data_IF_468515600706
#
_entry.id   IF_468515600706
#
_cell.length_a   1.000
_cell.length_b   1.000
_cell.length_c   1.000
_cell.angle_alpha   90.00
_cell.angle_beta   90.00
_cell.angle_gamma   90.00
#
_symmetry.space_group_name_H-M   'P 1'
#
loop_
_entity.id
_entity.type
_entity.pdbx_description
1 polymer ?
#
# COMPACT_ATOMS: atom_id res chain seq x y z
N UNK A 1 78.12 -21.28 -10.21
CA UNK A 1 76.97 -21.90 -10.61
C UNK A 1 75.84 -21.06 -9.76
N UNK A 2 75.01 -19.99 -10.18
CA UNK A 2 74.46 -19.41 -9.57
C UNK A 2 72.84 -19.17 -9.83
N UNK A 3 72.13 -20.22 -8.83
CA UNK A 3 70.75 -20.31 -8.75
C UNK A 3 69.89 -19.69 -8.95
N UNK A 4 69.21 -18.85 -9.86
CA UNK A 4 68.10 -17.84 -9.48
C UNK A 4 66.94 -18.58 -9.31
N UNK A 5 66.74 -17.95 -7.75
CA UNK A 5 65.16 -18.30 -7.74
C UNK A 5 63.72 -17.62 -8.29
N UNK A 6 63.37 -17.90 -8.51
CA UNK A 6 62.16 -16.65 -9.05
C UNK A 6 60.61 -17.05 -8.34
N UNK A 7 60.80 -15.97 -7.48
CA UNK A 7 59.99 -15.70 -6.34
C UNK A 7 58.34 -15.47 -7.25
N UNK A 8 57.03 -16.26 -7.59
CA UNK A 8 56.16 -15.93 -7.96
C UNK A 8 55.02 -15.28 -6.94
N UNK A 9 54.85 -13.60 -7.20
CA UNK A 9 53.74 -13.32 -6.72
C UNK A 9 52.43 -13.79 -6.84
N UNK A 10 52.05 -14.13 -5.54
CA UNK A 10 50.26 -14.55 -6.14
C UNK A 10 49.56 -13.06 -5.82
N UNK A 11 49.20 -12.47 -6.47
CA UNK A 11 48.68 -11.06 -6.28
C UNK A 11 46.78 -11.85 -6.07
N UNK A 12 45.98 -11.66 -4.75
CA UNK A 12 45.02 -12.35 -4.36
C UNK A 12 43.98 -10.88 -4.64
N UNK A 13 43.22 -11.24 -5.95
CA UNK A 13 42.54 -10.17 -6.41
C UNK A 13 40.94 -10.08 -5.63
N UNK A 14 41.03 -9.10 -4.39
CA UNK A 14 39.88 -8.99 -3.67
C UNK A 14 38.56 -8.07 -4.29
N UNK A 15 37.65 -9.07 -4.64
CA UNK A 15 36.89 -8.99 -5.28
C UNK A 15 35.90 -8.50 -4.49
N UNK A 16 35.47 -6.89 -4.45
CA UNK A 16 34.50 -6.66 -3.43
C UNK A 16 33.34 -7.42 -3.17
N UNK A 17 32.84 -8.35 -2.21
CA UNK A 17 31.37 -8.75 -2.42
C UNK A 17 30.40 -6.98 -2.45
N UNK A 18 29.68 -6.88 -3.52
CA UNK A 18 28.49 -6.94 -3.10
C UNK A 18 27.26 -7.09 -2.76
N UNK A 19 26.92 -6.96 -1.22
CA UNK A 19 26.08 -7.34 -0.66
C UNK A 19 24.60 -7.00 -0.91
N UNK A 20 24.31 -7.27 -1.66
CA UNK A 20 22.36 -7.17 -1.95
C UNK A 20 22.21 -6.66 -0.73
N UNK A 21 21.56 -5.96 -0.27
CA UNK A 21 21.14 -5.88 1.16
C UNK A 21 20.02 -6.26 0.46
N UNK A 22 19.06 -7.55 1.25
CA UNK A 22 17.73 -7.64 1.01
C UNK A 22 17.17 -7.11 1.97
N UNK A 23 16.17 -6.62 1.12
CA UNK A 23 15.09 -5.61 1.68
C UNK A 23 14.41 -7.07 3.04
N UNK A 24 15.19 -6.66 4.27
CA UNK A 24 14.12 -7.21 5.27
C UNK A 24 12.92 -5.89 5.80
N UNK A 25 11.54 -6.65 5.59
CA UNK A 25 10.84 -6.05 6.18
C UNK A 25 10.93 -5.24 7.38
N UNK A 26 10.92 -4.19 7.45
CA UNK A 26 11.35 -3.14 8.67
C UNK A 26 10.08 -3.09 9.33
N UNK A 27 10.56 -3.02 10.60
CA UNK A 27 8.90 -2.68 11.98
C UNK A 27 8.37 -1.55 11.53
N UNK A 28 8.67 -0.62 10.75
CA UNK A 28 7.57 0.05 9.88
C UNK A 28 6.82 -0.19 9.34
N UNK A 29 7.69 -0.90 8.58
CA UNK A 29 6.35 -2.11 7.16
C UNK A 29 5.52 -2.82 7.92
N UNK A 30 5.82 -3.51 8.86
CA UNK A 30 4.90 -4.21 9.40
C UNK A 30 4.08 -3.45 10.34
N UNK A 31 4.46 -2.51 10.72
CA UNK A 31 3.28 -1.54 10.97
C UNK A 31 2.33 -1.37 10.09
N UNK A 32 2.36 -0.76 9.07
CA UNK A 32 1.28 -0.21 7.97
C UNK A 32 0.84 -1.42 7.40
N UNK A 33 1.58 -2.54 7.08
CA UNK A 33 0.50 -3.86 6.74
C UNK A 33 -0.55 -3.75 7.87
N UNK A 34 -0.64 -3.89 9.28
CA UNK A 34 -1.24 -3.70 10.13
C UNK A 34 -2.64 -3.35 10.22
N UNK A 35 -2.38 -1.99 10.03
CA UNK A 35 -2.87 -0.57 9.89
C UNK A 35 -3.82 -0.67 8.50
N UNK A 36 -3.15 -1.06 7.51
CA UNK A 36 -3.95 -1.37 6.37
C UNK A 36 -5.11 -2.45 6.11
N UNK A 37 -4.60 -3.87 7.29
CA UNK A 37 -5.42 -4.79 7.46
C UNK A 37 -6.46 -4.18 8.38
N UNK A 38 -6.49 -3.46 9.40
CA UNK A 38 -7.29 -3.28 10.21
C UNK A 38 -8.34 -2.62 9.55
N UNK A 39 -7.97 -1.80 8.39
CA UNK A 39 -8.70 -0.64 7.52
C UNK A 39 -9.23 -1.57 6.83
N UNK A 40 -8.97 -2.56 6.28
CA UNK A 40 -9.76 -3.06 5.09
C UNK A 40 -10.89 -4.14 6.08
N UNK A 41 -10.49 -4.56 7.37
CA UNK A 41 -11.62 -5.46 7.74
C UNK A 41 -12.59 -4.27 8.22
N UNK A 42 -12.51 -2.94 8.71
CA UNK A 42 -13.25 -2.01 9.20
C UNK A 42 -14.30 -2.11 8.16
N UNK A 43 -13.88 -1.78 7.11
CA UNK A 43 -14.94 -1.81 5.96
C UNK A 43 -15.05 -2.93 5.24
N UNK A 44 -14.92 -3.66 5.73
CA UNK A 44 -15.90 -5.01 5.46
C UNK A 44 -16.80 -4.99 5.95
N UNK A 45 -16.72 -4.20 7.47
CA UNK A 45 -17.93 -4.95 8.18
C UNK A 45 -18.88 -3.91 8.14
N UNK A 46 -17.99 -2.74 8.52
CA UNK A 46 -19.07 -0.71 7.77
C UNK A 46 -19.77 -0.06 7.16
N UNK A 47 -18.69 -0.69 5.96
CA UNK A 47 -18.84 -0.01 4.53
C UNK A 47 -18.03 1.20 4.68
N UNK A 48 -18.89 2.29 3.91
CA UNK A 48 -18.36 3.53 3.22
C UNK A 48 -17.86 4.46 4.66
N UNK A 49 -18.85 4.67 5.80
CA UNK A 49 -19.02 4.98 6.61
C UNK A 49 -17.20 4.67 7.86
N UNK A 50 -16.90 3.55 7.51
CA UNK A 50 -15.92 2.83 8.21
C UNK A 50 -14.42 3.68 7.24
N UNK A 51 -14.40 3.24 6.05
CA UNK A 51 -13.58 3.66 5.45
C UNK A 51 -13.32 5.37 5.51
N UNK A 52 -13.98 5.96 5.85
CA UNK A 52 -13.78 7.78 5.63
C UNK A 52 -12.97 8.33 7.17
N UNK A 53 -13.23 7.10 8.16
CA UNK A 53 -12.97 7.43 9.43
C UNK A 53 -11.39 7.35 9.83
N UNK A 54 -10.30 6.39 8.72
CA UNK A 54 -8.89 6.18 8.18
C UNK A 54 -8.65 7.41 7.57
N UNK A 55 -9.22 8.63 6.92
CA UNK A 55 -8.48 9.75 6.55
C UNK A 55 -8.09 10.63 7.33
N UNK A 56 -6.96 11.63 6.96
CA UNK A 56 -6.51 12.57 7.67
C UNK A 56 -7.27 14.13 7.10
N UNK A 57 -7.47 14.61 8.13
CA UNK A 57 -8.71 15.65 8.05
C UNK A 57 -8.43 16.55 6.50
N UNK A 58 -7.06 16.39 5.68
CA UNK A 58 -6.28 16.53 4.92
C UNK A 58 -6.30 15.67 3.34
N UNK A 59 -6.74 14.61 4.32
CA UNK A 59 -7.10 13.67 3.41
C UNK A 59 -7.55 13.45 2.06
N UNK A 60 -7.23 12.82 0.80
CA UNK A 60 -7.73 13.05 -0.29
C UNK A 60 -7.92 11.11 -0.43
N UNK A 61 -9.11 11.05 -1.58
CA UNK A 61 -8.84 9.98 -2.91
C UNK A 61 -9.02 10.28 -4.40
N UNK A 62 -8.19 10.13 -5.03
CA UNK A 62 -7.92 9.97 -6.56
C UNK A 62 -8.51 9.02 -7.26
N UNK A 63 -9.57 9.79 -7.54
CA UNK A 63 -10.59 8.69 -8.34
C UNK A 63 -10.42 8.37 -9.66
N UNK A 64 -10.71 7.28 -10.04
CA UNK A 64 -10.74 6.73 -11.32
C UNK A 64 -11.11 7.85 -12.66
N UNK A 65 -10.56 8.42 -13.56
CA UNK A 65 -11.51 8.75 -14.36
C UNK A 65 -11.00 10.03 -14.13
N UNK A 66 -10.40 11.03 -13.18
CA UNK A 66 -9.40 12.16 -12.89
C UNK A 66 -10.43 12.88 -12.07
N UNK A 67 -10.56 12.69 -10.82
CA UNK A 67 -11.28 13.45 -9.32
C UNK A 67 -10.28 13.19 -8.37
N UNK A 68 -10.62 14.30 -7.85
CA UNK A 68 -9.85 14.69 -6.55
C UNK A 68 -10.63 14.32 -5.53
N UNK A 69 -11.39 13.80 -4.62
CA UNK A 69 -12.45 13.14 -3.55
C UNK A 69 -11.62 14.09 -2.16
N UNK A 70 -12.21 15.21 -1.65
CA UNK A 70 -11.38 15.57 -0.42
C UNK A 70 -12.43 14.33 1.17
N UNK A 71 -11.76 14.63 1.97
CA UNK A 71 -12.59 13.60 3.50
C UNK A 71 -14.03 14.45 3.69
N UNK A 72 -14.03 15.49 3.43
CA UNK A 72 -15.23 16.40 3.61
C UNK A 72 -16.26 15.98 2.86
N UNK A 73 -16.16 15.58 1.50
CA UNK A 73 -16.67 15.37 0.52
C UNK A 73 -16.98 13.42 0.11
N UNK A 74 -16.10 13.23 0.80
CA UNK A 74 -16.55 11.93 0.99
C UNK A 74 -17.43 11.34 2.04
N UNK A 75 -17.57 11.94 3.26
CA UNK A 75 -18.49 11.84 4.42
C UNK A 75 -19.69 12.59 3.87
N UNK A 76 -20.16 13.64 3.10
CA UNK A 76 -21.21 13.98 1.88
C UNK A 76 -21.73 12.98 1.02
N UNK A 77 -21.34 11.87 0.74
CA UNK A 77 -21.47 10.59 -0.29
C UNK A 77 -22.48 9.45 0.67
N UNK A 78 -23.35 9.31 0.01
CA UNK A 78 -24.70 8.40 0.75
C UNK A 78 -23.74 6.73 0.63
N UNK A 79 -24.63 6.22 2.03
CA UNK A 79 -23.84 4.37 2.27
C UNK A 79 -23.80 4.13 0.56
N UNK A 80 -23.19 3.11 0.78
CA UNK A 80 -23.09 2.14 -0.63
C UNK A 80 -24.28 1.17 -0.46
N UNK A 81 -24.95 1.18 -1.70
CA UNK A 81 -26.08 0.61 -2.06
C UNK A 81 -26.11 -1.35 -1.49
N UNK A 82 -27.28 -1.52 -1.48
CA UNK A 82 -26.99 -3.00 -0.58
C UNK A 82 -27.03 -4.00 -1.69
N UNK A 83 -25.89 -5.12 -1.15
CA UNK A 83 -24.66 -5.84 -1.94
C UNK A 83 -23.90 -4.94 -2.55
N UNK A 84 -23.09 -3.73 -2.57
CA UNK A 84 -22.45 -3.55 -2.60
C UNK A 84 -20.97 -3.63 -1.27
N UNK A 85 -19.64 -3.80 -1.72
CA UNK A 85 -18.70 -4.35 -0.86
C UNK A 85 -17.30 -4.41 -1.94
N UNK A 86 -16.46 -3.48 -0.73
CA UNK A 86 -15.14 -3.29 -1.30
C UNK A 86 -13.88 -3.92 -0.05
N UNK A 87 -13.25 -4.87 -0.88
CA UNK A 87 -12.26 -5.93 0.15
C UNK A 87 -11.15 -5.42 -1.13
N UNK A 88 -9.93 -5.40 0.31
CA UNK A 88 -8.24 -5.68 -0.20
C UNK A 88 -7.56 -6.33 0.80
N UNK A 89 -6.28 -6.76 0.23
CA UNK A 89 -5.42 -7.25 0.82
C UNK A 89 -3.99 -6.74 0.53
N UNK A 90 -3.21 -6.05 1.37
CA UNK A 90 -2.13 -5.54 1.18
C UNK A 90 -1.10 -6.47 0.92
N UNK A 91 -0.17 -6.08 -0.44
CA UNK A 91 0.63 -6.92 -0.37
C UNK A 91 2.39 -6.54 0.06
N UNK A 92 2.48 -5.06 0.21
CA UNK A 92 3.30 -4.80 0.43
C UNK A 92 3.15 -3.35 1.09
N UNK A 93 4.39 -3.33 2.17
CA UNK A 93 3.94 -1.45 2.74
C UNK A 93 5.59 -1.15 2.93
N UNK A 94 5.86 0.46 2.96
CA UNK A 94 7.54 0.70 3.24
C UNK A 94 6.95 2.35 3.72
N UNK A 95 8.25 2.52 4.88
CA UNK A 95 8.14 3.52 5.89
C UNK A 95 9.53 4.22 5.46
N UNK A 96 9.34 5.67 5.28
CA UNK A 96 10.14 6.92 5.22
C UNK A 96 11.48 6.69 6.31
N UNK A 97 12.60 7.03 6.43
CA UNK A 97 13.40 6.75 7.60
C UNK A 97 12.98 7.82 8.73
N UNK A 98 12.44 8.72 8.18
CA UNK A 98 12.05 9.92 9.59
C UNK A 98 10.56 9.00 10.51
N UNK A 99 10.12 8.04 9.68
CA UNK A 99 9.18 7.31 10.42
C UNK A 99 7.73 7.68 10.88
N UNK A 100 7.67 8.52 10.42
CA UNK A 100 5.95 9.58 10.06
C UNK A 100 5.21 9.83 9.00
N UNK A 101 6.01 8.66 7.78
CA UNK A 101 5.16 8.63 6.62
C UNK A 101 5.51 7.28 5.68
N UNK A 102 4.74 6.45 5.22
CA UNK A 102 4.81 5.67 4.30
C UNK A 102 3.61 4.98 3.29
N UNK A 103 3.08 3.79 2.67
CA UNK A 103 2.61 3.35 1.84
C UNK A 103 2.35 2.40 2.10
N UNK A 104 1.35 1.73 1.44
CA UNK A 104 0.95 0.58 1.45
C UNK A 104 0.39 0.26 0.10
N UNK A 105 0.41 -0.95 -0.60
CA UNK A 105 -0.63 -1.49 -1.74
C UNK A 105 -0.96 -2.67 -2.23
N UNK A 106 -1.58 -2.97 -2.60
CA UNK A 106 -1.63 -4.39 -3.02
C UNK A 106 -3.46 -4.61 -4.46
N UNK A 107 -3.97 -5.40 -4.00
CA UNK A 107 -5.49 -5.69 -4.69
C UNK A 107 -6.45 -5.93 -3.88
N UNK A 108 -7.55 -5.30 -4.99
CA UNK A 108 -8.57 -4.87 -4.08
C UNK A 108 -9.78 -5.39 -5.27
N UNK A 109 -10.94 -5.95 -4.54
CA UNK A 109 -12.05 -6.32 -5.44
C UNK A 109 -13.50 -5.62 -4.75
N UNK A 110 -13.63 -4.96 -6.02
CA UNK A 110 -14.95 -4.31 -5.71
C UNK A 110 -16.42 -4.90 -6.46
N UNK A 111 -17.29 -5.31 -5.60
CA UNK A 111 -18.68 -5.69 -6.30
C UNK A 111 -19.57 -4.70 -5.64
N UNK A 112 -20.60 -4.76 -7.13
CA UNK A 112 -21.82 -3.78 -6.79
C UNK A 112 -22.75 -4.15 -7.72
N UNK A 113 -24.19 -4.02 -8.11
CA UNK A 113 -25.21 -4.20 -8.70
C UNK A 113 -24.74 -2.94 -10.24
N UNK A 114 -25.08 -3.85 -10.98
CA UNK A 114 -25.46 -3.14 -12.21
C UNK A 114 -26.86 -2.44 -12.20
N UNK A 115 -27.27 -1.77 -13.26
CA UNK A 115 -28.69 -1.18 -13.23
C UNK A 115 -29.64 -2.10 -13.97
N UNK A 116 -29.33 -3.33 -13.93
CA UNK A 116 -30.22 -4.70 -14.47
C UNK A 116 -30.58 -5.50 -12.53
N UNK A 117 -29.92 -4.99 -11.37
CA UNK A 117 -29.91 -5.40 -10.86
C UNK A 117 -28.44 -6.64 -10.73
N UNK A 118 -27.55 -7.40 -11.46
CA UNK A 118 -26.72 -7.91 -12.12
C UNK A 118 -25.33 -7.50 -11.08
N UNK A 119 -24.86 -8.51 -10.29
CA UNK A 119 -23.42 -8.27 -9.93
C UNK A 119 -22.46 -8.10 -10.75
N UNK A 120 -22.01 -7.40 -10.66
CA UNK A 120 -20.29 -6.69 -10.93
C UNK A 120 -19.53 -6.89 -10.22
N UNK A 121 -18.62 -7.37 -10.92
CA UNK A 121 -17.17 -7.84 -10.15
C UNK A 121 -15.85 -6.68 -10.93
N UNK A 122 -15.13 -6.01 -9.72
CA UNK A 122 -14.07 -5.29 -10.53
C UNK A 122 -12.77 -5.32 -9.50
N UNK A 123 -12.01 -5.61 -10.01
CA UNK A 123 -10.55 -6.20 -9.74
C UNK A 123 -9.99 -4.94 -10.05
N UNK A 124 -8.85 -4.72 -9.08
CA UNK A 124 -8.12 -3.52 -9.32
C UNK A 124 -6.77 -3.72 -7.95
N UNK A 125 -5.78 -2.66 -8.12
CA UNK A 125 -5.04 -2.31 -7.61
C UNK A 125 -4.82 -1.08 -6.82
N UNK A 126 -4.07 -1.06 -5.69
CA UNK A 126 -4.48 0.16 -4.67
C UNK A 126 -3.15 0.51 -4.16
N UNK A 127 -2.94 1.85 -3.68
CA UNK A 127 -2.18 2.36 -3.10
C UNK A 127 -2.97 3.55 -1.91
N UNK A 128 -2.06 3.14 -0.61
CA UNK A 128 -2.45 4.11 0.42
C UNK A 128 -1.63 4.86 0.79
N UNK A 129 -1.57 6.24 0.88
CA UNK A 129 -0.38 6.75 1.25
C UNK A 129 -0.79 7.13 2.84
N UNK A 130 0.25 6.61 4.15
CA UNK A 130 -0.13 6.64 5.13
C UNK A 130 0.77 7.69 5.61
N UNK A 131 0.35 8.81 7.34
CA UNK A 131 0.97 9.84 7.68
C UNK A 131 0.44 9.85 9.13
N UNK A 132 1.55 9.74 9.95
CA UNK A 132 1.59 10.16 11.47
C UNK A 132 1.15 11.19 11.63
N UNK A 133 0.17 11.60 12.78
CA UNK A 133 -0.75 12.87 13.00
C UNK A 133 0.34 13.26 13.68
N UNK A 134 -0.38 14.29 14.38
CA UNK A 134 0.33 14.76 15.93
C UNK A 134 0.21 14.51 17.38
N UNK A 135 -1.47 13.61 16.94
CA UNK A 135 -1.99 12.80 18.26
C UNK A 135 -1.19 11.55 18.63
N UNK A 136 -0.01 11.29 17.01
CA UNK A 136 0.69 9.70 17.21
C UNK A 136 -0.46 8.74 16.50
N UNK A 137 -1.27 9.03 15.76
CA UNK A 137 -2.22 8.44 15.02
C UNK A 137 -2.18 8.04 14.07
N UNK A 138 -2.14 6.91 12.88
CA UNK A 138 -1.71 7.17 11.57
C UNK A 138 -2.95 6.89 10.77
N UNK A 139 -3.07 8.07 9.36
CA UNK A 139 -4.12 8.37 8.95
C UNK A 139 -3.74 8.17 7.84
N UNK A 140 -4.28 8.37 6.49
CA UNK A 140 -4.11 7.86 4.90
C UNK A 140 -4.40 9.46 4.72
N UNK A 141 -3.71 9.93 4.10
CA UNK A 141 -3.14 11.15 3.52
C UNK A 141 -3.97 11.41 1.44
N UNK A 142 -3.52 9.75 1.17
CA UNK A 142 -3.38 10.10 -0.32
C UNK A 142 -4.20 8.03 -0.21
N UNK A 143 -5.51 8.39 -1.01
CA UNK A 143 -5.60 6.83 -1.80
C UNK A 143 -5.69 6.87 -2.77
N UNK A 144 -5.60 6.16 -3.75
CA UNK A 144 -6.04 5.92 -4.99
C UNK A 144 -5.83 3.97 -5.38
N UNK A 145 -6.78 4.25 -6.06
CA UNK A 145 -7.33 2.15 -6.95
C UNK A 145 -7.05 2.51 -8.78
N UNK A 146 -6.48 1.98 -9.28
CA UNK A 146 -7.35 1.11 -10.54
C UNK A 146 -7.53 0.43 -11.06
N UNK A 147 -8.57 -0.18 -11.96
CA UNK A 147 -8.63 -0.78 -12.15
C UNK A 147 -7.91 -1.69 -12.74
N UNK A 148 -8.16 -3.50 -13.26
CA UNK A 148 -7.64 -4.26 -13.63
C UNK A 148 -8.23 -5.59 -13.95
N UNK A 149 -7.95 -6.42 -15.27
CA UNK A 149 -8.15 -7.42 -15.25
C UNK A 149 -8.03 -8.68 -14.18
N UNK A 150 -9.00 -9.41 -14.06
CA UNK A 150 -8.93 -10.38 -13.22
C UNK A 150 -7.69 -11.05 -12.79
N UNK A 151 -7.28 -11.79 -11.73
CA UNK A 151 -6.11 -11.99 -11.35
C UNK A 151 -5.83 -13.46 -12.14
N UNK A 152 -4.78 -13.82 -12.74
CA UNK A 152 -5.11 -15.05 -13.25
C UNK A 152 -4.59 -16.56 -11.93
#
# INVERSE_FOLDING_TARGET
MRRLGIAFAVLAAIWPALSFAQNQPSKGSDLLIKLEADFAKAVAEHGRAAFVTYFAEDGVELEDGGGVTTREEMKKQVAWAEGTSLTWTPVRADMAASGDLGFTYGNYVFKSKNKEGQIVITYGKYVSVWKKQSDGSWKVVVDMGNSSPEPK
#
